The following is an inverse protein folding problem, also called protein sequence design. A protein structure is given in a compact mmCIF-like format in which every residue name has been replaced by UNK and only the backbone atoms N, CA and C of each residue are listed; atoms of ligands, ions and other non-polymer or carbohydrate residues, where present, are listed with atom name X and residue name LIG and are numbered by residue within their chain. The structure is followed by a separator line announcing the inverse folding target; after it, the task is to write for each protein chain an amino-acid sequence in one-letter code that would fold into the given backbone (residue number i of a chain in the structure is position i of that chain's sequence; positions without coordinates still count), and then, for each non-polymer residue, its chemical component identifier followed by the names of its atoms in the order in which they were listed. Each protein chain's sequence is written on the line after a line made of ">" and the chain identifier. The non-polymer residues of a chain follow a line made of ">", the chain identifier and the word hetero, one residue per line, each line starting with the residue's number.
data_IF_860456524990
#
_entry.id   IF_860456524990
#
_cell.length_a   1.000
_cell.length_b   1.000
_cell.length_c   1.000
_cell.angle_alpha   90.00
_cell.angle_beta   90.00
_cell.angle_gamma   90.00
#
_symmetry.space_group_name_H-M   'P 1'
#
loop_
_entity.id
_entity.type
_entity.pdbx_description
1 polymer ?
#
# COMPACT_ATOMS: atom_id res chain seq x y z
N UNK A 1 1.00 -23.60 1.68
CA UNK A 1 -0.55 -23.65 1.57
C UNK A 1 -0.16 -25.09 1.54
N UNK A 2 0.05 -25.95 0.84
CA UNK A 2 -0.23 -27.20 0.99
C UNK A 2 0.35 -28.70 2.78
N UNK A 3 1.69 -27.78 3.09
CA UNK A 3 1.85 -27.87 4.72
C UNK A 3 0.74 -28.15 5.29
N UNK A 4 -0.11 -27.08 5.82
CA UNK A 4 -0.97 -26.60 6.30
C UNK A 4 -2.23 -28.07 5.79
N UNK A 5 -2.55 -27.85 4.94
CA UNK A 5 -3.53 -28.89 4.17
C UNK A 5 -3.22 -30.16 5.01
N UNK A 6 -1.63 -30.37 4.61
CA UNK A 6 -1.43 -31.80 4.67
C UNK A 6 -1.27 -32.51 6.35
N UNK A 7 -1.20 -31.31 7.42
CA UNK A 7 -1.51 -31.23 8.99
C UNK A 7 -2.68 -31.21 9.26
N UNK A 8 -3.39 -30.79 8.78
CA UNK A 8 -4.86 -30.53 9.17
C UNK A 8 -5.51 -31.71 8.52
N UNK A 9 -5.39 -32.74 7.61
CA UNK A 9 -5.65 -33.88 6.84
C UNK A 9 -5.18 -35.04 7.71
N UNK A 10 -3.89 -34.86 8.38
CA UNK A 10 -3.51 -36.27 9.05
C UNK A 10 -4.18 -35.94 10.41
N UNK A 11 -4.34 -34.80 11.26
CA UNK A 11 -5.60 -34.81 12.27
C UNK A 11 -6.58 -35.25 11.48
N UNK A 12 -7.35 -34.64 11.40
CA UNK A 12 -8.42 -35.72 10.53
C UNK A 12 -8.60 -36.75 10.38
N UNK A 13 -7.51 -37.49 10.32
CA UNK A 13 -8.23 -39.12 9.42
C UNK A 13 -7.26 -40.02 10.52
N UNK A 14 -6.19 -39.29 11.45
CA UNK A 14 -5.29 -40.16 12.72
C UNK A 14 -5.50 -39.42 13.62
N UNK A 15 -6.47 -38.59 13.84
CA UNK A 15 -6.69 -37.38 15.16
C UNK A 15 -6.71 -39.29 16.18
N UNK A 16 -7.00 -39.78 16.70
CA UNK A 16 -7.75 -40.23 17.58
C UNK A 16 -6.45 -41.99 17.84
N UNK A 17 -5.65 -41.23 17.06
CA UNK A 17 -4.42 -42.10 17.41
C UNK A 17 -3.28 -41.55 17.71
N UNK A 18 -3.40 -40.17 17.73
CA UNK A 18 -2.39 -39.48 18.23
C UNK A 18 -2.16 -38.96 19.97
N UNK A 19 -1.26 -38.68 20.34
CA UNK A 19 -1.43 -38.03 21.69
C UNK A 19 -1.75 -36.72 22.01
N UNK A 20 -2.33 -36.19 22.73
CA UNK A 20 -3.08 -34.79 22.78
C UNK A 20 -1.75 -33.79 22.71
N UNK A 21 -0.50 -33.95 23.11
CA UNK A 21 0.26 -33.14 23.11
C UNK A 21 1.04 -33.16 21.93
N UNK A 22 0.94 -33.89 20.68
CA UNK A 22 1.41 -34.44 19.46
C UNK A 22 0.89 -33.54 19.27
N UNK A 23 -1.09 -33.24 18.88
CA UNK A 23 -2.18 -32.82 18.64
C UNK A 23 -1.90 -31.26 18.92
N UNK A 24 -1.69 -31.00 19.42
CA UNK A 24 -1.65 -29.84 20.05
C UNK A 24 0.06 -28.89 19.21
N UNK A 25 1.56 -29.56 19.55
CA UNK A 25 2.06 -28.99 18.67
C UNK A 25 1.59 -29.38 16.77
N UNK A 26 1.13 -29.91 16.41
CA UNK A 26 0.64 -29.95 15.37
C UNK A 26 -0.03 -28.68 15.12
N UNK A 27 -1.07 -28.51 16.21
CA UNK A 27 -1.75 -27.11 16.04
C UNK A 27 -1.25 -25.61 15.69
N UNK A 28 -0.54 -25.50 17.24
CA UNK A 28 0.83 -24.79 16.59
C UNK A 28 1.49 -24.46 15.27
N UNK A 29 1.93 -25.42 14.96
CA UNK A 29 2.79 -25.58 13.85
C UNK A 29 1.82 -24.95 12.62
N UNK A 30 0.24 -25.22 12.34
CA UNK A 30 -0.77 -24.61 11.47
C UNK A 30 -0.37 -23.68 11.86
N UNK A 31 -1.19 -23.43 12.62
CA UNK A 31 -0.64 -21.25 13.22
C UNK A 31 -0.01 -20.90 12.70
N UNK A 32 1.77 -21.08 12.84
CA UNK A 32 2.55 -20.77 12.57
C UNK A 32 2.26 -20.69 10.64
N UNK A 33 2.35 -21.94 10.26
CA UNK A 33 2.38 -22.22 8.99
C UNK A 33 1.40 -20.86 8.19
N UNK A 34 0.21 -20.81 8.56
CA UNK A 34 -0.88 -19.80 8.44
C UNK A 34 -0.18 -18.40 8.74
N UNK A 35 -0.20 -17.64 9.20
CA UNK A 35 0.90 -16.30 9.64
C UNK A 35 2.16 -16.13 8.55
N UNK A 36 3.15 -17.31 8.52
CA UNK A 36 4.33 -17.41 7.17
C UNK A 36 3.18 -17.04 5.86
N UNK A 37 2.45 -17.55 5.99
CA UNK A 37 1.64 -17.60 4.52
C UNK A 37 0.89 -16.35 4.15
N UNK A 38 0.51 -16.04 4.85
CA UNK A 38 -0.39 -14.47 5.22
C UNK A 38 0.91 -14.14 4.60
N UNK A 39 2.26 -13.72 5.12
CA UNK A 39 3.13 -12.70 5.24
C UNK A 39 3.49 -12.73 3.38
N UNK A 40 3.54 -13.91 3.11
CA UNK A 40 4.02 -14.38 1.97
C UNK A 40 2.86 -13.63 1.08
N UNK A 41 1.40 -14.10 1.22
CA UNK A 41 0.50 -13.73 0.25
C UNK A 41 0.90 -12.03 0.53
N UNK A 42 1.22 -11.02 1.23
CA UNK A 42 0.77 -9.71 1.32
C UNK A 42 2.34 -9.17 0.54
N UNK A 43 3.48 -10.03 1.13
CA UNK A 43 4.79 -9.61 0.40
C UNK A 43 4.59 -9.45 -1.72
N UNK A 44 3.60 -10.60 -1.96
CA UNK A 44 3.67 -11.13 -2.89
C UNK A 44 2.36 -9.36 -3.77
N UNK A 45 1.61 -9.07 -3.16
CA UNK A 45 0.75 -8.57 -3.44
C UNK A 45 1.52 -7.55 -3.54
N UNK A 46 2.25 -6.60 -2.75
CA UNK A 46 2.83 -5.27 -2.31
C UNK A 46 3.82 -5.57 -3.74
N UNK A 47 4.83 -6.49 -4.25
CA UNK A 47 5.40 -6.64 -5.21
C UNK A 47 4.88 -6.45 -6.71
N UNK A 48 3.66 -7.20 -6.90
CA UNK A 48 2.85 -7.04 -8.10
C UNK A 48 2.32 -5.71 -7.85
N UNK A 49 1.95 -4.61 -7.34
CA UNK A 49 1.61 -3.66 -6.76
C UNK A 49 2.78 -2.47 -7.51
N UNK A 50 3.60 -2.64 -6.53
CA UNK A 50 4.94 -1.77 -7.30
C UNK A 50 4.93 -1.81 -8.15
N UNK A 51 5.54 -2.94 -8.94
CA UNK A 51 5.47 -2.73 -10.30
C UNK A 51 4.59 -2.60 -11.24
N UNK A 52 3.63 -2.85 -10.97
CA UNK A 52 2.38 -2.49 -11.70
C UNK A 52 2.12 -0.73 -11.14
N UNK A 53 2.33 0.07 -10.18
CA UNK A 53 2.11 1.49 -10.60
C UNK A 53 3.11 2.22 -10.09
N UNK A 54 4.65 1.64 -9.58
CA UNK A 54 5.57 2.21 -9.46
C UNK A 54 5.66 3.59 -10.78
N UNK A 55 5.41 2.79 -11.73
CA UNK A 55 5.67 4.29 -13.37
C UNK A 55 4.24 4.95 -12.90
N UNK A 56 3.20 5.02 -12.55
CA UNK A 56 2.19 6.05 -12.89
C UNK A 56 2.68 6.73 -11.69
N UNK A 57 2.94 5.92 -9.99
CA UNK A 57 3.12 6.68 -9.17
C UNK A 57 4.53 8.04 -9.10
N UNK A 58 5.32 7.41 -10.19
CA UNK A 58 6.49 8.17 -10.50
C UNK A 58 5.98 9.50 -11.11
N UNK A 59 5.68 9.09 -12.12
CA UNK A 59 4.76 10.23 -13.59
C UNK A 59 4.35 11.29 -12.24
N UNK A 60 3.27 10.61 -11.89
CA UNK A 60 2.61 11.60 -11.32
C UNK A 60 3.00 12.52 -9.94
N UNK A 61 4.14 11.68 -8.75
CA UNK A 61 4.77 12.81 -7.64
C UNK A 61 5.60 13.17 -9.16
N UNK A 62 6.44 13.01 -10.00
CA UNK A 62 6.98 14.53 -10.79
C UNK A 62 6.37 15.22 -11.37
N UNK A 63 5.07 15.45 -11.70
CA UNK A 63 4.39 16.07 -12.04
C UNK A 63 3.67 16.94 -10.69
N UNK A 64 3.52 16.67 -9.99
CA UNK A 64 3.36 17.41 -8.90
C UNK A 64 4.16 18.36 -8.14
N UNK A 65 5.93 17.61 -8.21
CA UNK A 65 7.07 18.41 -7.58
C UNK A 65 7.01 19.77 -8.31
N UNK A 66 6.76 19.46 -9.85
CA UNK A 66 7.41 20.44 -10.46
C UNK A 66 6.06 21.39 -10.73
N UNK A 67 4.87 20.84 -10.51
CA UNK A 67 3.68 21.98 -10.08
C UNK A 67 3.52 22.90 -8.94
N UNK A 68 3.91 21.72 -7.82
CA UNK A 68 4.33 23.03 -6.58
C UNK A 68 5.89 23.97 -6.86
N UNK A 69 6.67 24.02 -7.83
CA UNK A 69 8.06 24.81 -8.12
C UNK A 69 7.34 26.02 -8.85
N UNK A 70 6.55 25.92 -9.45
CA UNK A 70 5.96 26.66 -10.18
C UNK A 70 4.89 27.39 -9.75
N UNK A 71 4.15 27.14 -8.42
CA UNK A 71 3.37 27.65 -8.19
C UNK A 71 3.83 28.52 -6.90
N UNK A 72 5.28 27.97 -6.45
CA UNK A 72 5.93 28.27 -5.37
C UNK A 72 6.66 29.80 -6.09
N UNK A 73 6.84 29.66 -7.35
CA UNK A 73 7.79 31.06 -7.97
C UNK A 73 6.25 31.67 -7.74
N UNK A 74 5.23 31.99 -8.61
CA UNK A 74 3.90 32.60 -9.00
C UNK A 74 3.36 32.89 -7.62
N UNK A 75 3.87 32.45 -6.52
CA UNK A 75 3.46 33.22 -5.29
C UNK A 75 3.91 34.14 -4.93
N UNK A 76 5.21 33.69 -4.93
CA UNK A 76 6.39 34.64 -4.96
C UNK A 76 6.00 36.36 -5.73
N UNK A 77 5.52 35.75 -7.08
CA UNK A 77 5.58 37.29 -7.58
C UNK A 77 4.15 37.97 -7.53
N UNK A 78 3.17 36.97 -7.03
CA UNK A 78 2.13 37.81 -6.77
C UNK A 78 2.00 38.40 -5.78
N UNK A 79 0.64 39.49 -5.25
CA UNK A 79 0.47 40.63 -4.43
C UNK A 79 -0.08 39.67 -3.47
N UNK A 80 0.13 39.28 -2.10
CA UNK A 80 -0.27 38.86 -0.98
C UNK A 80 -2.03 39.06 -0.80
N UNK A 81 -2.07 40.45 -1.03
CA UNK A 81 -3.73 40.80 -0.85
C UNK A 81 -4.77 40.71 -2.13
N UNK A 82 -3.88 40.13 -2.87
CA UNK A 82 -4.26 39.39 -4.22
C UNK A 82 -5.37 38.40 -4.46
N UNK A 83 -6.92 38.28 -4.81
CA UNK A 83 -7.28 37.05 -5.34
C UNK A 83 -6.73 35.78 -5.89
N UNK A 84 -5.87 36.51 -6.67
CA UNK A 84 -4.91 35.24 -7.18
C UNK A 84 -4.10 34.35 -6.13
N UNK A 85 -2.96 35.40 -5.40
CA UNK A 85 -2.10 34.65 -4.12
C UNK A 85 -3.36 33.86 -3.42
N UNK A 86 -4.03 33.92 -2.90
CA UNK A 86 -5.23 33.22 -2.49
C UNK A 86 -5.51 31.94 -3.16
N UNK A 87 -5.50 32.10 -4.42
CA UNK A 87 -6.46 30.90 -4.76
C UNK A 87 -5.00 29.98 -5.42
N UNK A 88 -3.72 30.81 -5.31
CA UNK A 88 -2.54 29.65 -5.80
C UNK A 88 -1.91 28.94 -4.33
N UNK A 89 -2.50 29.53 -3.30
CA UNK A 89 -2.07 29.32 -1.61
C UNK A 89 -3.25 28.01 -1.63
N UNK A 90 -4.44 28.26 -2.35
CA UNK A 90 -5.30 27.40 -1.75
C UNK A 90 -4.88 26.10 -3.10
N UNK A 91 -4.36 26.04 -3.56
CA UNK A 91 -4.24 25.04 -4.77
C UNK A 91 -3.07 24.41 -4.43
N UNK A 92 -1.99 24.76 -4.00
CA UNK A 92 -0.77 24.74 -3.42
C UNK A 92 -0.87 24.08 -2.21
N UNK A 93 -1.95 23.74 -1.67
CA UNK A 93 -2.25 23.04 -0.15
C UNK A 93 -2.92 21.82 -0.84
N UNK A 94 -3.88 22.12 -2.03
CA UNK A 94 -4.33 20.51 -2.70
C UNK A 94 -3.13 19.70 -3.21
N UNK A 95 -2.53 20.38 -3.71
CA UNK A 95 -1.16 19.44 -4.69
C UNK A 95 -0.12 19.31 -3.11
N UNK A 96 -0.10 19.76 -2.83
CA UNK A 96 0.84 19.00 -1.11
C UNK A 96 0.06 17.70 -0.73
N UNK A 97 -1.17 17.73 -0.31
CA UNK A 97 -2.29 16.81 -0.06
C UNK A 97 -1.87 15.14 -1.42
N UNK A 98 -2.06 15.79 -2.63
CA UNK A 98 -1.79 14.99 -3.42
C UNK A 98 -0.68 14.27 -3.74
N UNK A 99 0.17 15.08 -2.89
CA UNK A 99 1.81 14.49 -3.33
C UNK A 99 2.22 13.88 -1.71
N UNK A 100 1.73 13.61 -0.61
CA UNK A 100 1.25 13.07 0.49
C UNK A 100 0.99 11.60 -0.06
N UNK A 101 -0.08 12.21 -1.02
CA UNK A 101 -1.30 10.30 -0.98
C UNK A 101 -0.47 9.74 -2.40
N UNK A 102 0.54 10.27 -2.92
CA UNK A 102 1.35 9.82 -3.81
C UNK A 102 2.56 9.29 -2.62
N UNK A 103 2.97 9.60 -2.06
CA UNK A 103 4.42 9.44 -1.34
C UNK A 103 4.17 8.12 -0.52
N UNK A 104 3.13 8.28 0.64
CA UNK A 104 2.53 7.44 1.60
C UNK A 104 1.50 6.37 1.16
N UNK A 105 0.64 6.66 -0.24
CA UNK A 105 -0.09 5.64 -0.66
C UNK A 105 0.15 4.15 -0.09
N UNK A 106 -0.68 3.34 0.80
CA UNK A 106 -0.64 2.00 1.13
C UNK A 106 -0.33 0.88 -0.18
N UNK A 107 1.02 0.31 -0.11
CA UNK A 107 1.67 -0.80 -1.33
C UNK A 107 0.80 -1.88 -1.10
N UNK A 108 -0.17 -2.55 -0.31
CA UNK A 108 -1.16 -3.65 -0.80
C UNK A 108 -2.41 -2.91 -1.22
N UNK A 109 -2.21 -2.00 -1.61
CA UNK A 109 -3.86 -1.78 -2.57
C UNK A 109 -3.51 -1.34 -3.59
N UNK A 110 -4.53 -1.13 -4.36
CA UNK A 110 -4.95 -0.89 -5.46
C UNK A 110 -4.38 0.48 -5.82
N UNK A 111 -3.54 0.80 -6.07
CA UNK A 111 -3.43 2.86 -6.76
C UNK A 111 -4.67 3.58 -7.40
N UNK A 112 -4.99 4.63 -6.90
CA UNK A 112 -6.29 5.19 -7.60
C UNK A 112 -5.29 6.53 -8.01
N UNK A 113 -5.02 6.96 -9.28
CA UNK A 113 -4.62 8.62 -10.20
C UNK A 113 -5.11 9.46 -9.32
N UNK A 114 -4.14 11.02 -8.64
CA UNK A 114 -5.01 11.93 -8.44
C UNK A 114 -4.91 12.66 -9.59
N UNK A 115 -4.39 12.45 -11.17
CA UNK A 115 -4.16 13.37 -11.93
C UNK A 115 -5.05 12.80 -13.06
N UNK A 116 -5.13 11.65 -13.43
CA UNK A 116 -6.05 11.47 -14.06
C UNK A 116 -7.51 10.75 -14.51
N UNK A 117 -8.20 11.12 -13.37
CA UNK A 117 -9.68 11.06 -13.09
C UNK A 117 -10.21 12.22 -13.77
N UNK A 118 -10.64 11.16 -15.43
CA UNK A 118 -11.35 11.55 -16.24
C UNK A 118 -13.00 11.43 -15.48
#
# INVERSE_FOLDING_TARGET
>A
KNRVRNIERTLARKGDSIPEDVKEKMRQRIAQLKTEYEEIVLADKERKYSIRYRKVKFFERKKLERMLSRNAKEIRESDPNSAEFARLTSDRKQMLEDLQYVLYFPRDMKYVSVLNND
#
